data_IF_265501302398
#
_entry.id   IF_265501302398
#
_cell.length_a   1.000
_cell.length_b   1.000
_cell.length_c   1.000
_cell.angle_alpha   90.00
_cell.angle_beta   90.00
_cell.angle_gamma   90.00
#
_symmetry.space_group_name_H-M   'P 1'
#
loop_
_entity.id
_entity.type
_entity.pdbx_description
1 polymer ?
#
# COMPACT_ATOMS: atom_id res chain seq x y z
N UNK A 1 28.22 -6.42 -2.25
CA UNK A 1 27.27 -6.48 -2.45
C UNK A 1 26.98 -8.21 -2.74
N UNK A 2 27.11 -8.89 -2.54
CA UNK A 2 27.01 -10.79 -1.60
C UNK A 2 28.05 -10.65 -0.34
N UNK A 3 27.91 -10.77 1.01
CA UNK A 3 29.01 -11.17 1.57
C UNK A 3 28.92 -12.31 1.90
N UNK A 4 30.52 -12.89 2.10
CA UNK A 4 30.26 -14.42 2.44
C UNK A 4 29.70 -14.97 3.33
N UNK A 5 29.24 -16.07 2.96
CA UNK A 5 27.95 -16.28 4.08
C UNK A 5 28.52 -16.97 5.37
N UNK A 6 28.44 -16.52 6.29
CA UNK A 6 28.88 -16.83 7.43
C UNK A 6 28.70 -18.41 7.82
N UNK A 7 29.42 -18.67 8.36
CA UNK A 7 29.57 -20.74 8.44
C UNK A 7 28.40 -20.97 9.32
N UNK A 8 27.70 -19.98 10.03
CA UNK A 8 27.22 -20.58 11.37
C UNK A 8 25.51 -20.41 10.65
N UNK A 9 25.51 -19.97 9.88
CA UNK A 9 24.29 -20.17 8.93
C UNK A 9 24.13 -21.20 8.09
N UNK A 10 25.37 -21.61 7.53
CA UNK A 10 25.04 -22.94 6.30
C UNK A 10 24.12 -24.07 6.54
N UNK A 11 24.07 -24.17 8.45
CA UNK A 11 23.08 -25.49 8.39
C UNK A 11 21.65 -25.27 8.76
N UNK A 12 20.92 -23.73 8.74
CA UNK A 12 20.24 -23.66 8.64
C UNK A 12 19.20 -24.18 7.99
N UNK A 13 17.79 -24.64 8.31
CA UNK A 13 16.67 -25.71 7.24
C UNK A 13 15.81 -24.22 6.21
N UNK A 14 16.20 -24.32 4.76
CA UNK A 14 15.87 -23.72 4.07
C UNK A 14 13.95 -24.07 4.49
N UNK A 15 13.43 -22.78 3.98
CA UNK A 15 12.25 -22.48 3.94
C UNK A 15 11.60 -23.61 3.24
N UNK A 16 10.26 -24.41 4.20
CA UNK A 16 9.51 -25.34 4.15
C UNK A 16 8.48 -25.28 3.29
N UNK A 17 8.07 -25.93 2.38
CA UNK A 17 6.82 -26.02 1.50
C UNK A 17 5.75 -25.31 2.21
N UNK A 18 5.50 -25.70 3.36
CA UNK A 18 4.62 -25.54 4.46
C UNK A 18 4.37 -23.39 4.16
N UNK A 19 5.23 -23.17 4.65
CA UNK A 19 5.49 -21.74 4.41
C UNK A 19 5.51 -21.20 3.06
N UNK A 20 6.29 -22.13 2.38
CA UNK A 20 5.54 -21.12 0.62
C UNK A 20 4.72 -21.42 -0.10
N UNK A 21 3.79 -22.48 0.98
CA UNK A 21 2.10 -22.46 0.24
C UNK A 21 1.21 -21.39 1.60
N UNK A 22 1.60 -20.96 2.63
CA UNK A 22 1.32 -19.45 3.20
C UNK A 22 1.77 -18.16 2.78
N UNK A 23 2.91 -18.20 2.18
CA UNK A 23 3.35 -16.92 1.78
C UNK A 23 3.09 -16.77 0.13
N UNK A 24 2.64 -17.60 -0.56
CA UNK A 24 2.29 -17.25 -2.11
C UNK A 24 0.69 -16.55 -1.95
N UNK A 25 -0.15 -16.51 -1.34
CA UNK A 25 -0.99 -16.10 -1.25
C UNK A 25 -0.64 -14.15 -1.37
N UNK A 26 0.28 -14.03 -0.55
CA UNK A 26 0.43 -12.60 -0.07
C UNK A 26 1.07 -12.19 -1.55
N UNK A 27 1.90 -13.07 -2.14
CA UNK A 27 3.08 -12.78 -3.41
C UNK A 27 1.66 -12.47 -4.60
N UNK A 28 0.91 -13.72 -4.71
CA UNK A 28 -0.36 -13.15 -6.12
C UNK A 28 -0.74 -11.92 -5.91
N UNK A 29 -1.48 -11.60 -4.56
CA UNK A 29 -2.25 -10.05 -4.27
C UNK A 29 -1.03 -9.11 -3.80
N UNK A 30 0.21 -9.24 -3.90
CA UNK A 30 1.14 -7.88 -4.37
C UNK A 30 1.45 -8.01 -6.09
N UNK A 31 0.90 -8.87 -6.40
CA UNK A 31 1.15 -8.76 -7.90
C UNK A 31 0.14 -8.74 -8.55
N UNK A 32 -0.91 -9.04 -8.09
CA UNK A 32 -2.79 -8.40 -8.44
C UNK A 32 -2.51 -7.04 -8.28
N UNK A 33 -2.33 -6.60 -7.18
CA UNK A 33 -1.85 -4.67 -7.44
C UNK A 33 -0.98 -3.94 -7.93
N UNK A 34 -0.07 -4.59 -8.64
CA UNK A 34 1.21 -4.25 -9.22
C UNK A 34 0.88 -4.24 -10.53
N UNK A 35 0.01 -5.55 -11.09
CA UNK A 35 -0.41 -5.28 -12.37
C UNK A 35 -1.60 -4.40 -13.15
N UNK A 36 -2.90 -4.47 -12.18
CA UNK A 36 -4.01 -4.04 -12.05
C UNK A 36 -4.25 -2.92 -11.04
N UNK A 37 -3.01 -1.85 -10.92
CA UNK A 37 -3.82 -0.53 -9.75
C UNK A 37 -5.08 0.14 -9.83
N UNK A 38 -5.80 -0.06 -11.35
CA UNK A 38 -6.73 0.70 -10.94
C UNK A 38 -7.94 -0.14 -10.46
N UNK A 39 -7.59 -1.55 -9.90
CA UNK A 39 -9.20 -1.98 -8.94
C UNK A 39 -8.91 -1.10 -7.49
N UNK A 40 -7.69 -0.66 -7.36
CA UNK A 40 -7.17 -0.18 -5.80
C UNK A 40 -7.40 1.41 -5.90
N UNK A 41 -6.83 1.97 -6.77
CA UNK A 41 -6.89 3.45 -6.72
C UNK A 41 -8.38 4.25 -7.42
N UNK A 42 -9.38 3.06 -7.74
CA UNK A 42 -11.03 3.58 -8.52
C UNK A 42 -11.41 3.72 -6.71
N UNK A 43 -10.91 2.82 -5.73
CA UNK A 43 -11.15 3.06 -4.02
C UNK A 43 -10.99 4.13 -3.88
N UNK A 44 -9.66 5.12 -4.29
CA UNK A 44 -9.13 6.28 -3.31
C UNK A 44 -9.70 7.53 -4.00
N UNK A 45 -9.89 7.37 -5.47
CA UNK A 45 -10.74 8.72 -6.26
C UNK A 45 -11.72 9.60 -5.12
N UNK A 46 -12.71 8.45 -4.83
CA UNK A 46 -13.93 8.60 -4.27
C UNK A 46 -13.69 9.43 -2.73
N UNK A 47 -12.63 8.72 -2.42
CA UNK A 47 -12.65 9.35 -0.81
C UNK A 47 -11.96 10.71 -1.19
N UNK A 48 -10.75 10.85 -2.39
CA UNK A 48 -9.82 12.05 -2.15
C UNK A 48 -10.82 12.88 -2.57
N UNK A 49 -11.85 12.86 -3.65
CA UNK A 49 -12.40 14.01 -4.07
C UNK A 49 -13.58 14.82 -3.16
N UNK A 50 -13.93 13.61 -2.04
CA UNK A 50 -15.08 14.14 -0.78
C UNK A 50 -14.05 14.70 -0.01
N UNK A 51 -12.79 14.55 0.43
CA UNK A 51 -11.65 15.60 1.42
C UNK A 51 -11.53 16.54 0.13
N UNK A 52 -10.98 16.85 -0.95
CA UNK A 52 -11.18 17.78 -2.16
C UNK A 52 -12.01 18.91 -1.60
N UNK A 53 -13.22 18.06 -1.63
CA UNK A 53 -14.60 19.09 -1.74
C UNK A 53 -15.24 19.84 -0.58
N UNK A 54 -14.60 18.81 0.69
CA UNK A 54 -14.58 18.92 2.27
C UNK A 54 -13.73 20.47 2.32
N UNK A 55 -12.21 20.66 1.75
CA UNK A 55 -11.26 21.57 1.75
C UNK A 55 -11.62 23.18 1.04
N UNK A 56 -12.30 22.48 -0.30
CA UNK A 56 -12.75 23.79 -0.83
C UNK A 56 -14.08 24.87 -0.25
N UNK A 57 -14.92 23.43 0.49
CA UNK A 57 -15.72 24.10 1.17
C UNK A 57 -15.88 24.98 2.62
N UNK A 58 -14.54 24.38 3.35
CA UNK A 58 -13.54 25.20 4.93
C UNK A 58 -13.12 26.49 4.03
N UNK A 59 -12.43 26.52 2.83
CA UNK A 59 -11.57 27.57 2.54
C UNK A 59 -12.91 28.85 2.16
N UNK A 60 -14.14 28.47 1.10
CA UNK A 60 -14.92 29.08 1.06
C UNK A 60 -15.77 29.99 2.59
N UNK A 61 -15.76 28.99 3.89
CA UNK A 61 -16.83 29.46 4.65
C UNK A 61 -15.65 30.85 5.63
N UNK A 62 -14.37 30.37 5.53
CA UNK A 62 -13.63 31.11 5.96
C UNK A 62 -13.77 32.35 5.36
N UNK A 63 -13.51 32.35 3.91
CA UNK A 63 -13.53 33.94 3.15
C UNK A 63 -14.91 34.54 3.84
N UNK A 64 -15.96 33.87 3.53
CA UNK A 64 -17.60 34.32 4.21
C UNK A 64 -17.45 34.78 5.31
N UNK A 65 -16.65 34.40 6.53
CA UNK A 65 -16.69 34.85 8.10
C UNK A 65 -15.54 35.69 7.70
N UNK A 66 -15.11 36.30 7.21
CA UNK A 66 -14.37 37.75 7.27
C UNK A 66 -14.77 39.07 6.47
N UNK A 67 -15.80 38.26 5.61
CA UNK A 67 -16.58 39.42 4.89
C UNK A 67 -17.98 39.92 5.49
N UNK A 68 -17.95 39.10 7.02
CA UNK A 68 -19.63 39.24 7.84
C UNK A 68 -19.27 40.19 8.85
#
# INVERSE_FOLDING_TARGET
FFMEVNPRVQGLTDINMREIITLLPMIVLIFWIGIYPNAFLGFMHATVENLLDGVARANASDIATFMK
#
